data_IF_781789122640
#
_entry.id   IF_781789122640
#
_cell.length_a   1.000
_cell.length_b   1.000
_cell.length_c   1.000
_cell.angle_alpha   90.00
_cell.angle_beta   90.00
_cell.angle_gamma   90.00
#
_symmetry.space_group_name_H-M   'P 1'
#
loop_
_entity.id
_entity.type
_entity.pdbx_description
1 polymer ?
#
# COMPACT_ATOMS: atom_id res chain seq x y z
N UNK A 1 6.94 -11.19 -54.97
CA UNK A 1 5.49 -11.32 -54.04
C UNK A 1 6.32 -11.65 -52.57
N UNK A 2 6.78 -11.45 -51.55
CA UNK A 2 7.15 -11.88 -50.63
C UNK A 2 6.11 -11.99 -49.39
N UNK A 3 5.67 -12.69 -49.45
CA UNK A 3 4.69 -12.91 -48.05
C UNK A 3 5.15 -13.17 -46.74
N UNK A 4 5.36 -12.79 -45.96
CA UNK A 4 5.49 -12.88 -44.51
C UNK A 4 4.69 -12.17 -43.37
N UNK A 5 4.23 -13.12 -42.41
CA UNK A 5 3.75 -13.13 -41.46
C UNK A 5 3.20 -14.66 -40.90
N UNK A 6 3.99 -15.22 -40.32
CA UNK A 6 3.29 -16.49 -39.72
C UNK A 6 2.74 -16.05 -38.05
N UNK A 7 3.01 -15.00 -37.85
CA UNK A 7 2.99 -14.51 -36.41
C UNK A 7 2.60 -13.16 -36.01
N UNK A 8 0.97 -13.24 -35.69
CA UNK A 8 0.24 -12.50 -35.47
C UNK A 8 0.54 -11.29 -34.32
N UNK A 9 1.01 -10.12 -33.55
CA UNK A 9 0.81 -9.59 -32.53
C UNK A 9 -0.35 -8.96 -32.55
N UNK A 10 -1.28 -9.04 -31.34
CA UNK A 10 -1.79 -8.46 -30.58
C UNK A 10 -3.23 -8.02 -31.46
N UNK A 11 -3.22 -7.68 -32.54
CA UNK A 11 -4.39 -7.37 -33.26
C UNK A 11 -4.06 -7.69 -34.72
N UNK A 12 -4.42 -9.33 -34.86
CA UNK A 12 -4.22 -10.17 -36.31
C UNK A 12 -4.66 -9.66 -37.40
N UNK A 13 -4.56 -8.69 -37.92
CA UNK A 13 -5.40 -8.02 -39.03
C UNK A 13 -4.18 -7.94 -40.17
N UNK A 14 -4.54 -9.03 -41.18
CA UNK A 14 -3.20 -8.99 -42.15
C UNK A 14 -3.96 -7.33 -43.32
N UNK A 15 -3.45 -6.52 -43.26
CA UNK A 15 -3.74 -5.51 -44.81
C UNK A 15 -3.53 -6.35 -46.05
N UNK A 16 -4.02 -5.89 -46.95
CA UNK A 16 -3.82 -6.14 -48.38
C UNK A 16 -4.29 -4.68 -48.80
N UNK A 17 -3.18 -4.20 -49.50
CA UNK A 17 -3.36 -2.50 -50.25
C UNK A 17 -3.35 -3.15 -52.11
N UNK A 18 -4.26 -3.27 -52.87
CA UNK A 18 -4.72 -3.54 -54.03
C UNK A 18 -5.55 -3.17 -54.61
N UNK A 19 -5.83 -3.53 -56.05
CA UNK A 19 -7.21 -3.21 -56.89
C UNK A 19 -8.04 -4.01 -56.20
N UNK A 20 -9.23 -3.61 -55.61
CA UNK A 20 -10.12 -4.58 -55.45
C UNK A 20 -10.94 -5.60 -56.03
N UNK A 21 -10.74 -5.64 -56.87
CA UNK A 21 -11.49 -6.67 -57.87
C UNK A 21 -10.30 -7.83 -58.18
N UNK A 22 -9.05 -7.31 -58.03
CA UNK A 22 -7.87 -8.65 -58.18
C UNK A 22 -7.83 -9.10 -56.36
N UNK A 23 -8.24 -8.23 -55.41
CA UNK A 23 -8.50 -8.64 -54.14
C UNK A 23 -9.43 -9.66 -53.68
N UNK A 24 -10.70 -9.57 -54.58
CA UNK A 24 -11.84 -10.16 -54.76
C UNK A 24 -11.29 -11.35 -55.17
N UNK A 25 -10.79 -11.62 -56.51
CA UNK A 25 -10.87 -12.38 -57.62
C UNK A 25 -9.68 -13.48 -56.51
N UNK A 26 -8.56 -13.17 -55.94
CA UNK A 26 -7.66 -14.42 -54.89
C UNK A 26 -8.31 -14.73 -53.62
N UNK A 27 -10.00 -14.14 -53.30
CA UNK A 27 -10.24 -14.71 -52.37
C UNK A 27 -9.82 -14.11 -50.85
N UNK A 28 -8.98 -12.89 -51.07
CA UNK A 28 -8.29 -12.45 -50.06
C UNK A 28 -9.11 -11.51 -48.82
N UNK A 29 -10.17 -11.38 -49.02
CA UNK A 29 -11.20 -10.58 -48.02
C UNK A 29 -11.27 -11.21 -46.44
N UNK A 30 -11.66 -12.41 -46.45
CA UNK A 30 -11.26 -12.89 -44.49
C UNK A 30 -11.02 -14.18 -44.46
N UNK A 31 -9.44 -14.26 -44.84
CA UNK A 31 -8.64 -15.62 -44.42
C UNK A 31 -9.33 -16.95 -43.37
N UNK A 32 -9.27 -15.96 -42.31
CA UNK A 32 -9.57 -16.26 -40.76
C UNK A 32 -10.51 -15.30 -39.98
N UNK A 33 -11.94 -15.76 -39.08
CA UNK A 33 -12.10 -15.07 -38.50
C UNK A 33 -11.20 -14.50 -37.33
N UNK A 34 -11.11 -13.56 -36.93
CA UNK A 34 -10.67 -13.54 -35.33
C UNK A 34 -10.86 -14.53 -34.28
N UNK A 35 -10.51 -15.69 -34.20
CA UNK A 35 -10.75 -16.01 -32.57
C UNK A 35 -10.10 -15.08 -31.65
N UNK A 36 -11.06 -15.05 -30.09
CA UNK A 36 -9.80 -14.64 -29.19
C UNK A 36 -9.61 -15.68 -28.19
N UNK A 37 -8.39 -15.82 -27.66
CA UNK A 37 -7.79 -16.44 -27.20
C UNK A 37 -7.94 -16.74 -25.84
N UNK A 38 -8.62 -18.14 -25.39
CA UNK A 38 -9.46 -18.39 -23.78
C UNK A 38 -8.22 -19.02 -23.19
N UNK A 39 -7.61 -18.27 -22.05
CA UNK A 39 -6.99 -18.99 -21.32
C UNK A 39 -7.24 -19.69 -20.08
N UNK A 40 -7.22 -20.95 -19.66
CA UNK A 40 -7.35 -21.69 -18.78
C UNK A 40 -6.33 -21.42 -17.72
N UNK A 41 -6.48 -20.32 -16.83
CA UNK A 41 -5.13 -19.93 -15.51
C UNK A 41 -5.73 -20.66 -14.12
N UNK A 42 -4.43 -21.41 -13.89
CA UNK A 42 -4.25 -21.84 -12.45
C UNK A 42 -3.46 -20.91 -11.78
N UNK A 43 -3.99 -20.56 -10.82
CA UNK A 43 -3.05 -19.86 -9.84
C UNK A 43 -3.03 -20.50 -8.29
N UNK A 44 -1.89 -20.64 -8.20
CA UNK A 44 -1.20 -21.61 -6.66
C UNK A 44 -0.05 -21.31 -6.28
N UNK A 45 0.20 -20.76 -4.94
CA UNK A 45 0.89 -20.16 -3.79
C UNK A 45 2.03 -21.12 -4.02
N UNK A 46 3.20 -20.74 -4.12
CA UNK A 46 4.59 -20.98 -4.34
C UNK A 46 5.16 -22.10 -3.66
N UNK A 47 4.84 -21.34 -2.09
CA UNK A 47 5.45 -21.83 -1.60
C UNK A 47 4.48 -23.41 -0.33
N UNK A 48 3.52 -23.16 -0.64
CA UNK A 48 2.33 -24.06 -0.01
C UNK A 48 2.17 -25.17 -1.05
N UNK A 49 1.83 -24.35 -2.54
CA UNK A 49 1.11 -25.26 -3.26
C UNK A 49 -0.30 -25.45 -3.49
N UNK A 50 -0.92 -24.71 -2.20
CA UNK A 50 -2.49 -24.09 -2.89
C UNK A 50 -3.18 -23.81 -3.57
N UNK A 51 -3.79 -23.89 -4.32
CA UNK A 51 -4.87 -23.66 -5.35
C UNK A 51 -5.44 -22.36 -4.98
N UNK A 52 -5.03 -21.13 -5.43
CA UNK A 52 -5.36 -19.78 -4.45
C UNK A 52 -6.90 -19.15 -5.65
N UNK A 53 -6.85 -19.29 -6.97
CA UNK A 53 -7.78 -19.40 -7.85
C UNK A 53 -7.44 -19.90 -9.03
N UNK A 54 -8.68 -20.50 -9.92
CA UNK A 54 -9.15 -20.64 -11.22
C UNK A 54 -9.75 -20.12 -11.74
N UNK A 55 -9.23 -19.43 -13.26
CA UNK A 55 -10.29 -18.59 -13.45
C UNK A 55 -9.99 -18.65 -15.37
N UNK A 56 -10.82 -18.77 -15.91
CA UNK A 56 -11.21 -19.10 -17.58
C UNK A 56 -11.40 -17.65 -17.76
N UNK A 57 -10.01 -17.14 -18.42
CA UNK A 57 -9.80 -15.88 -19.21
C UNK A 57 -9.92 -15.46 -20.25
N UNK A 58 -10.63 -14.54 -21.30
CA UNK A 58 -11.02 -14.23 -22.11
C UNK A 58 -10.23 -13.07 -22.54
N UNK A 59 -8.60 -13.24 -23.86
CA UNK A 59 -7.83 -12.31 -24.07
C UNK A 59 -6.45 -12.81 -22.72
N UNK A 60 -5.70 -11.80 -22.71
CA UNK A 60 -4.25 -12.01 -22.26
C UNK A 60 -4.33 -11.46 -20.93
N UNK A 61 -5.06 -10.58 -20.31
CA UNK A 61 -5.15 -10.23 -19.05
C UNK A 61 -5.79 -10.80 -17.65
N UNK A 62 -5.32 -11.34 -16.83
CA UNK A 62 -5.66 -11.71 -15.74
C UNK A 62 -5.83 -10.37 -14.63
N UNK A 63 -6.83 -9.67 -14.39
CA UNK A 63 -6.90 -8.59 -13.39
C UNK A 63 -7.47 -9.32 -12.62
N UNK A 64 -6.75 -8.81 -10.98
CA UNK A 64 -7.06 -9.12 -10.03
C UNK A 64 -7.08 -10.40 -9.73
N UNK A 65 -6.58 -11.30 -10.48
CA UNK A 65 -6.61 -13.25 -10.10
C UNK A 65 -5.89 -13.74 -9.27
N UNK A 66 -4.70 -12.65 -8.95
CA UNK A 66 -3.92 -13.53 -7.97
C UNK A 66 -3.71 -12.75 -6.86
N UNK A 67 -4.22 -11.59 -6.73
CA UNK A 67 -4.17 -10.19 -5.52
C UNK A 67 -5.16 -8.91 -5.96
N UNK A 68 -5.69 -8.40 -5.30
CA UNK A 68 -6.99 -7.28 -5.86
C UNK A 68 -6.44 -6.55 -6.64
N UNK A 69 -5.26 -6.32 -5.71
CA UNK A 69 -3.90 -5.16 -6.68
C UNK A 69 -2.72 -5.58 -7.94
N UNK A 70 -2.91 -6.56 -8.04
CA UNK A 70 -2.10 -7.35 -9.06
C UNK A 70 -2.38 -7.86 -10.48
N UNK A 71 -2.10 -7.25 -11.41
CA UNK A 71 -2.94 -7.65 -13.12
C UNK A 71 -1.67 -8.01 -13.69
N UNK A 72 -2.02 -9.36 -14.17
CA UNK A 72 -0.92 -10.25 -14.76
C UNK A 72 -1.14 -9.86 -16.29
N UNK A 73 -0.36 -9.69 -17.46
CA UNK A 73 -0.49 -10.04 -19.00
C UNK A 73 0.81 -11.17 -19.29
N UNK A 74 -0.21 -12.28 -19.62
CA UNK A 74 0.52 -13.54 -20.26
C UNK A 74 0.33 -12.50 -21.59
N UNK A 75 1.61 -13.75 -22.31
CA UNK A 75 2.04 -13.30 -24.07
C UNK A 75 1.17 -13.94 -24.71
N UNK A 76 0.66 -13.31 -25.48
CA UNK A 76 -0.57 -13.77 -26.41
C UNK A 76 -0.17 -15.05 -27.24
N UNK A 77 1.51 -15.50 -27.48
CA UNK A 77 1.98 -16.57 -27.67
C UNK A 77 2.99 -17.27 -27.00
N UNK A 78 2.64 -17.20 -25.31
CA UNK A 78 2.84 -18.20 -24.55
C UNK A 78 2.48 -19.67 -24.81
N UNK A 79 3.54 -20.54 -25.22
CA UNK A 79 2.94 -21.67 -25.24
C UNK A 79 2.45 -22.27 -26.60
N UNK A 80 2.22 -22.02 -27.87
CA UNK A 80 2.14 -21.37 -28.82
C UNK A 80 2.57 -21.94 -29.96
N UNK A 81 2.46 -22.70 -30.68
CA UNK A 81 4.06 -23.20 -31.94
C UNK A 81 2.68 -22.78 -33.09
N UNK A 82 3.29 -22.38 -34.47
CA UNK A 82 2.38 -22.66 -35.53
C UNK A 82 3.76 -23.37 -36.16
N UNK A 83 2.66 -24.02 -36.81
CA UNK A 83 3.42 -25.29 -38.19
C UNK A 83 2.00 -24.94 -38.80
N UNK A 84 3.17 -25.10 -40.37
CA UNK A 84 2.30 -25.52 -42.02
C UNK A 84 2.02 -27.04 -41.69
N UNK A 85 0.53 -27.15 -42.04
CA UNK A 85 0.01 -28.75 -42.26
C UNK A 85 0.23 -28.30 -43.71
N UNK A 86 0.96 -29.19 -44.64
CA UNK A 86 0.51 -29.16 -45.76
C UNK A 86 0.10 -30.42 -46.41
N UNK A 87 -1.35 -30.88 -45.77
CA UNK A 87 -1.93 -32.12 -46.43
C UNK A 87 -3.38 -31.26 -46.13
N UNK A 88 -3.70 -30.52 -44.99
CA UNK A 88 -4.83 -29.37 -44.54
C UNK A 88 -4.69 -28.43 -45.48
N UNK A 89 -3.26 -27.86 -46.05
CA UNK A 89 -2.85 -26.83 -46.66
C UNK A 89 -3.45 -25.29 -45.93
N UNK A 90 -3.15 -25.26 -44.82
CA UNK A 90 -3.44 -24.49 -43.39
C UNK A 90 -2.09 -24.56 -42.34
N UNK A 91 -1.96 -23.27 -41.93
CA UNK A 91 -1.20 -22.96 -40.77
C UNK A 91 -2.10 -24.02 -39.38
N UNK A 92 -1.66 -24.61 -38.43
CA UNK A 92 -2.41 -25.11 -37.39
C UNK A 92 -1.23 -24.31 -36.36
N UNK A 93 -2.07 -23.45 -35.18
CA UNK A 93 -1.46 -23.66 -34.57
C UNK A 93 -1.75 -24.33 -33.23
N UNK A 94 -0.61 -25.00 -32.58
CA UNK A 94 -0.82 -26.32 -31.48
C UNK A 94 -0.15 -25.98 -30.14
N UNK A 95 -0.80 -25.85 -28.82
CA UNK A 95 -0.02 -25.78 -27.71
C UNK A 95 0.86 -26.65 -27.99
N UNK A 96 2.11 -25.89 -26.97
CA UNK A 96 3.36 -26.78 -27.03
C UNK A 96 4.37 -27.20 -25.56
N UNK A 97 2.38 -26.85 -24.68
CA UNK A 97 2.82 -27.59 -23.10
C UNK A 97 2.03 -26.10 -22.57
N UNK A 98 2.65 -26.90 -21.01
CA UNK A 98 2.04 -25.36 -19.80
C UNK A 98 2.61 -24.40 -19.64
N UNK A 99 2.25 -23.31 -19.76
CA UNK A 99 3.00 -22.18 -19.67
C UNK A 99 3.27 -21.61 -18.13
N UNK A 100 4.52 -21.57 -17.65
CA UNK A 100 4.34 -21.44 -16.08
C UNK A 100 5.15 -20.33 -15.72
N UNK A 101 4.84 -19.48 -15.18
CA UNK A 101 5.49 -17.92 -14.86
C UNK A 101 5.41 -17.53 -13.59
N UNK A 102 6.49 -17.26 -12.40
CA UNK A 102 6.47 -17.51 -11.40
C UNK A 102 6.30 -15.76 -10.67
N UNK A 103 5.31 -15.22 -10.14
CA UNK A 103 5.37 -13.43 -10.11
C UNK A 103 5.65 -13.16 -8.42
N UNK A 104 6.84 -12.91 -8.02
CA UNK A 104 7.24 -12.61 -7.14
C UNK A 104 6.32 -11.06 -6.22
N UNK A 105 5.76 -11.08 -5.70
CA UNK A 105 5.10 -10.03 -4.83
C UNK A 105 5.69 -9.52 -3.83
N UNK A 106 6.37 -8.29 -3.83
CA UNK A 106 7.26 -7.49 -2.65
C UNK A 106 5.93 -6.51 -1.90
N UNK A 107 6.44 -7.20 -0.87
CA UNK A 107 5.49 -6.08 0.38
C UNK A 107 6.26 -4.62 0.15
N UNK A 108 5.64 -3.99 -0.48
CA UNK A 108 6.28 -2.27 0.03
C UNK A 108 5.62 -1.80 0.84
N UNK A 109 4.94 -2.33 1.57
CA UNK A 109 4.49 -0.90 2.92
C UNK A 109 5.44 -0.49 3.89
N UNK A 110 5.16 0.46 4.12
CA UNK A 110 6.15 1.55 4.50
C UNK A 110 5.44 1.61 5.86
N UNK A 111 6.49 1.12 7.29
CA UNK A 111 5.73 1.14 8.58
C UNK A 111 5.83 2.23 9.32
N UNK A 112 4.88 3.01 9.56
CA UNK A 112 5.14 4.11 10.31
C UNK A 112 5.22 4.03 12.02
N UNK A 113 6.39 4.27 13.18
CA UNK A 113 5.85 3.88 14.28
C UNK A 113 4.95 5.22 14.75
N UNK A 114 4.06 5.22 15.22
CA UNK A 114 2.82 6.29 15.41
C UNK A 114 2.89 6.57 17.39
N UNK A 115 3.21 5.74 17.86
CA UNK A 115 3.10 6.26 19.05
C UNK A 115 4.37 5.57 20.32
N UNK A 116 4.27 5.53 21.34
CA UNK A 116 5.40 5.62 22.32
C UNK A 116 5.56 3.88 22.70
N UNK A 117 4.52 3.15 22.78
CA UNK A 117 4.74 1.82 23.01
C UNK A 117 5.02 1.04 21.57
N UNK A 118 5.97 -0.35 21.95
CA UNK A 118 6.67 -1.03 21.06
C UNK A 118 4.69 -1.84 20.43
N UNK A 119 5.21 -1.78 19.34
CA UNK A 119 3.97 -1.91 17.94
C UNK A 119 2.75 -1.46 18.38
N UNK A 120 2.96 0.18 18.31
CA UNK A 120 2.37 1.18 18.22
C UNK A 120 2.82 1.65 16.98
N UNK A 121 2.43 1.10 15.82
CA UNK A 121 2.69 1.00 14.65
C UNK A 121 1.66 0.92 13.16
N UNK A 122 1.75 1.97 12.35
CA UNK A 122 0.85 2.27 11.22
C UNK A 122 1.43 1.85 9.76
N UNK A 123 0.98 0.28 9.05
CA UNK A 123 1.63 0.28 7.61
C UNK A 123 0.80 0.75 6.99
N UNK A 124 1.26 1.77 5.87
CA UNK A 124 0.65 2.72 4.81
C UNK A 124 1.64 2.35 3.70
N UNK A 125 0.83 1.67 2.73
CA UNK A 125 0.82 1.57 1.30
C UNK A 125 0.55 2.55 0.01
N UNK A 126 1.34 2.29 -0.66
CA UNK A 126 0.47 3.11 -2.24
C UNK A 126 1.00 1.80 -3.00
N UNK A 127 -0.29 1.62 -4.04
CA UNK A 127 -0.49 0.65 -4.99
C UNK A 127 0.27 1.83 -6.44
N UNK A 128 1.38 0.79 -6.83
CA UNK A 128 1.44 1.34 -8.05
C UNK A 128 0.55 2.05 -8.72
N UNK A 129 0.23 3.17 -9.13
CA UNK A 129 -0.92 4.22 -10.00
C UNK A 129 -0.69 4.63 -11.35
N UNK A 130 0.62 4.20 -12.41
CA UNK A 130 1.44 4.44 -13.01
C UNK A 130 0.17 4.11 -14.10
N UNK A 131 0.19 4.97 -15.26
CA UNK A 131 -0.46 4.59 -16.62
C UNK A 131 -0.47 3.29 -17.12
N UNK A 132 0.52 1.96 -16.66
CA UNK A 132 0.60 0.89 -17.08
C UNK A 132 -0.29 -0.25 -15.99
N UNK A 133 0.12 0.26 -14.93
CA UNK A 133 -0.52 -0.57 -13.99
C UNK A 133 -1.93 -0.51 -13.60
N UNK A 134 -2.27 0.85 -13.90
CA UNK A 134 -3.92 1.37 -14.51
C UNK A 134 -4.60 0.88 -15.53
N UNK A 135 -3.88 -0.10 -16.59
CA UNK A 135 -4.61 -0.72 -17.55
C UNK A 135 -4.49 0.90 -18.71
N UNK A 136 -4.37 1.84 -18.77
CA UNK A 136 -4.94 2.98 -19.54
C UNK A 136 -3.77 2.79 -20.87
N UNK A 137 -2.79 2.20 -21.12
CA UNK A 137 -2.24 1.59 -22.20
C UNK A 137 -2.68 1.32 -23.18
N UNK A 138 -3.96 0.74 -23.30
CA UNK A 138 -4.28 0.08 -23.90
C UNK A 138 -5.76 0.68 -24.66
N UNK A 139 -5.89 1.94 -24.45
CA UNK A 139 -6.79 2.96 -24.60
C UNK A 139 -6.75 3.42 -26.32
N UNK A 140 -8.02 2.58 -27.38
CA UNK A 140 -8.20 3.46 -28.08
C UNK A 140 -9.32 3.48 -28.30
N UNK A 141 -9.55 5.37 -29.42
CA UNK A 141 -10.57 5.50 -29.82
C UNK A 141 -10.68 5.67 -31.59
N UNK A 142 -10.46 4.52 -31.95
CA UNK A 142 -9.90 4.57 -33.62
C UNK A 142 -11.30 3.66 -33.90
N UNK A 143 -12.03 2.88 -33.13
CA UNK A 143 -13.96 2.56 -33.81
C UNK A 143 -14.62 2.67 -32.18
N UNK A 144 -15.93 2.73 -33.12
CA UNK A 144 -16.88 3.02 -31.79
C UNK A 144 -17.18 2.03 -30.61
N UNK A 145 -16.80 0.67 -30.90
CA UNK A 145 -16.72 -0.61 -29.96
C UNK A 145 -15.78 -0.32 -28.61
N UNK A 146 -14.25 0.21 -29.32
CA UNK A 146 -12.58 0.00 -28.77
C UNK A 146 -13.40 1.57 -28.19
N UNK A 147 -13.27 2.85 -28.39
CA UNK A 147 -14.18 3.75 -28.01
C UNK A 147 -14.90 3.54 -26.30
N UNK A 148 -16.32 2.39 -27.00
CA UNK A 148 -17.03 1.93 -25.67
C UNK A 148 -16.10 1.46 -24.29
N UNK A 149 -15.37 0.31 -25.06
CA UNK A 149 -14.20 -0.14 -23.82
C UNK A 149 -13.71 0.58 -23.17
N UNK A 150 -12.85 1.49 -23.98
CA UNK A 150 -12.00 2.63 -23.15
C UNK A 150 -12.83 3.28 -21.80
N UNK A 151 -13.55 3.64 -22.02
CA UNK A 151 -14.24 4.18 -21.05
C UNK A 151 -14.58 3.63 -20.00
N UNK A 152 -15.05 2.01 -20.13
CA UNK A 152 -15.06 1.43 -18.81
C UNK A 152 -13.65 1.29 -18.32
N UNK A 153 -12.52 1.01 -19.29
CA UNK A 153 -10.82 0.90 -18.38
C UNK A 153 -11.13 1.94 -18.00
N UNK A 154 -11.55 3.29 -17.76
CA UNK A 154 -10.83 4.89 -17.57
C UNK A 154 -11.95 4.67 -16.34
N UNK A 155 -13.47 4.81 -16.17
CA UNK A 155 -13.80 4.37 -15.21
C UNK A 155 -13.53 3.36 -14.22
N UNK A 156 -12.70 2.49 -14.30
CA UNK A 156 -12.20 1.42 -13.30
C UNK A 156 -10.85 2.00 -13.87
N UNK A 157 -9.94 3.07 -13.93
CA UNK A 157 -8.92 3.43 -13.39
C UNK A 157 -9.29 4.47 -12.46
N UNK A 158 -10.20 4.95 -12.37
CA UNK A 158 -10.26 6.30 -11.95
C UNK A 158 -11.13 5.61 -10.45
N UNK A 159 -11.66 4.58 -10.36
CA UNK A 159 -12.06 4.00 -9.16
C UNK A 159 -11.23 3.35 -8.29
N UNK A 160 -9.85 2.99 -8.94
CA UNK A 160 -8.65 2.88 -8.39
C UNK A 160 -8.14 3.47 -7.59
N UNK A 161 -7.55 4.40 -8.41
CA UNK A 161 -6.63 6.05 -8.01
C UNK A 161 -7.64 6.13 -6.79
N UNK A 162 -9.43 6.62 -6.73
CA UNK A 162 -10.21 6.60 -5.76
C UNK A 162 -10.11 6.21 -4.56
N UNK A 163 -10.31 4.91 -4.13
CA UNK A 163 -10.03 4.01 -3.94
C UNK A 163 -8.67 4.43 -2.96
N UNK A 164 -7.85 4.12 -3.61
CA UNK A 164 -5.91 4.87 -2.79
C UNK A 164 -6.29 5.92 -2.63
N UNK A 165 -6.57 6.49 -2.80
CA UNK A 165 -6.57 8.05 -2.15
C UNK A 165 -7.77 8.14 -1.07
N UNK A 166 -8.88 7.68 -0.96
CA UNK A 166 -9.64 6.76 0.59
C UNK A 166 -8.82 6.53 1.43
N UNK A 167 -8.52 5.24 0.98
CA UNK A 167 -7.18 4.91 1.73
C UNK A 167 -6.02 5.54 2.35
N UNK A 168 -5.57 6.70 1.65
CA UNK A 168 -4.45 7.50 2.08
C UNK A 168 -5.13 8.52 3.22
N UNK A 169 -6.32 9.41 2.70
CA UNK A 169 -7.41 9.95 3.95
C UNK A 169 -7.36 9.22 4.70
N UNK A 170 -7.82 8.01 5.24
CA UNK A 170 -8.25 7.51 6.28
C UNK A 170 -6.45 7.41 7.32
N UNK A 171 -6.01 6.88 6.38
CA UNK A 171 -4.34 7.10 7.11
C UNK A 171 -4.04 8.11 8.03
N UNK A 172 -4.21 9.58 7.07
CA UNK A 172 -4.20 10.68 7.69
C UNK A 172 -4.80 11.21 8.70
N UNK A 173 -6.22 10.87 8.55
CA UNK A 173 -7.35 10.82 9.96
C UNK A 173 -6.71 9.82 10.69
N UNK A 174 -6.40 8.69 10.94
CA UNK A 174 -5.43 7.85 12.48
C UNK A 174 -4.59 8.85 12.79
N UNK A 175 -3.39 9.02 11.59
CA UNK A 175 -2.54 9.79 11.90
C UNK A 175 -2.75 11.16 13.27
N UNK A 176 -3.72 12.08 12.87
CA UNK A 176 -4.36 13.05 13.08
C UNK A 176 -4.63 12.36 14.57
N UNK A 177 -5.34 11.84 14.98
CA UNK A 177 -6.38 11.11 15.97
C UNK A 177 -4.86 10.77 17.50
N UNK A 178 -3.79 10.00 16.05
CA UNK A 178 -2.83 9.91 16.93
C UNK A 178 -2.00 10.52 17.62
N UNK A 179 -1.93 11.44 16.86
CA UNK A 179 -1.59 12.84 17.46
C UNK A 179 -1.95 13.52 18.42
N UNK A 180 -2.79 13.88 18.05
CA UNK A 180 -4.07 14.35 19.12
C UNK A 180 -4.17 13.43 20.44
N UNK A 181 -3.96 12.77 20.70
CA UNK A 181 -4.22 11.53 21.78
C UNK A 181 -2.47 11.69 22.06
N UNK A 182 -1.54 11.58 21.26
CA UNK A 182 -0.11 11.72 22.38
C UNK A 182 0.04 12.91 22.64
N UNK A 183 -0.24 14.17 22.11
CA UNK A 183 -0.20 15.46 22.28
C UNK A 183 -0.84 15.67 23.86
N UNK A 184 -2.16 14.86 24.34
CA UNK A 184 -3.05 15.20 25.24
C UNK A 184 -2.65 14.45 26.43
N UNK A 185 -1.94 13.08 26.03
CA UNK A 185 -1.20 12.21 27.01
C UNK A 185 0.34 12.85 27.45
N UNK A 186 1.21 13.46 26.58
CA UNK A 186 1.79 14.22 26.82
C UNK A 186 2.03 15.38 27.51
N UNK A 187 1.07 16.29 27.45
CA UNK A 187 0.41 17.42 28.81
C UNK A 187 0.38 16.38 30.05
N UNK A 188 -0.42 15.53 29.60
CA UNK A 188 -1.00 15.04 31.43
C UNK A 188 -0.07 14.53 32.13
N UNK A 189 1.69 13.75 31.21
CA UNK A 189 2.27 13.18 31.72
C UNK A 189 3.32 14.41 32.60
N UNK A 190 3.44 15.18 31.80
CA UNK A 190 4.51 16.64 32.16
C UNK A 190 3.43 17.74 32.84
N UNK A 191 2.20 17.30 33.16
CA UNK A 191 1.73 17.78 34.62
C UNK A 191 1.43 17.26 35.49
N UNK A 192 1.65 15.58 35.09
CA UNK A 192 1.70 14.43 36.48
C UNK A 192 3.17 14.82 36.66
N UNK A 193 4.36 14.91 35.91
CA UNK A 193 5.71 15.04 36.48
C UNK A 193 6.07 16.30 37.39
N UNK A 194 4.98 17.76 37.19
CA UNK A 194 5.36 18.80 37.25
C UNK A 194 4.66 18.64 38.99
N UNK A 195 3.66 17.65 38.85
CA UNK A 195 3.21 17.62 40.75
C UNK A 195 4.00 16.70 41.33
N UNK A 196 4.90 15.80 40.86
CA UNK A 196 5.62 15.17 41.64
C UNK A 196 6.99 15.67 41.27
N UNK A 197 7.45 16.53 40.95
CA UNK A 197 8.70 17.34 41.06
C UNK A 197 8.91 18.54 41.11
N UNK A 198 7.32 19.00 41.42
CA UNK A 198 7.63 20.49 41.65
C UNK A 198 6.65 20.53 43.13
N UNK A 199 7.63 20.54 43.93
CA UNK A 199 7.50 20.95 45.47
C UNK A 199 6.08 22.07 45.40
N UNK A 200 5.10 21.68 46.38
CA UNK A 200 4.21 22.84 46.69
C UNK A 200 4.77 24.07 47.52
N UNK A 201 5.35 24.88 46.59
CA UNK A 201 6.44 26.34 47.10
C UNK A 201 5.72 26.68 48.20
N UNK A 202 4.31 26.80 48.40
CA UNK A 202 3.77 27.44 49.29
C UNK A 202 3.79 26.48 50.90
N UNK A 203 3.52 25.30 50.45
CA UNK A 203 4.07 24.60 51.83
C UNK A 203 5.48 24.37 52.22
N UNK A 204 6.41 23.91 51.45
CA UNK A 204 7.88 24.22 51.82
C UNK A 204 8.75 25.33 51.80
N UNK A 205 7.86 26.60 51.83
CA UNK A 205 8.24 27.39 51.98
C UNK A 205 7.72 28.07 53.76
N UNK A 206 6.24 27.46 53.83
CA UNK A 206 5.90 27.20 55.59
C UNK A 206 6.36 26.35 56.63
N UNK A 207 7.23 25.34 55.92
CA UNK A 207 7.78 24.57 56.37
C UNK A 207 9.59 24.97 56.77
N UNK A 208 9.63 25.70 55.63
CA UNK A 208 11.07 26.10 55.75
C UNK A 208 11.57 27.13 57.07
N UNK A 209 10.27 28.35 56.60
CA UNK A 209 9.77 29.38 57.77
C UNK A 209 9.71 28.93 59.35
N UNK A 210 8.52 28.05 59.52
CA UNK A 210 8.69 26.78 60.76
C UNK A 210 9.71 26.49 61.29
N UNK A 211 10.62 25.90 60.32
CA UNK A 211 12.15 25.32 60.83
C UNK A 211 13.18 26.45 60.87
N UNK A 212 13.10 27.49 60.49
CA UNK A 212 14.02 29.12 60.42
C UNK A 212 13.73 29.35 61.66
N UNK A 213 12.33 29.96 62.27
CA UNK A 213 11.61 29.84 63.46
C UNK A 213 11.85 29.55 64.87
N UNK A 214 12.11 27.90 64.53
CA UNK A 214 12.06 26.81 65.73
C UNK A 214 13.22 26.85 65.74
N UNK A 215 14.51 27.19 64.80
CA UNK A 215 15.72 27.25 65.26
C UNK A 215 16.27 28.34 65.71
N UNK A 216 15.41 29.57 65.48
CA UNK A 216 15.83 31.24 66.24
C UNK A 216 15.50 30.86 67.54
N UNK A 217 14.56 30.18 67.83
CA UNK A 217 13.45 30.21 69.09
C UNK A 217 14.47 28.81 69.75
N UNK A 218 14.93 27.88 69.48
CA UNK A 218 15.58 27.01 69.96
C UNK A 218 16.87 27.60 70.54
N UNK A 219 17.68 28.46 69.69
CA UNK A 219 18.58 29.07 69.78
C UNK A 219 18.50 30.51 70.99
N UNK A 220 17.46 30.95 71.20
CA UNK A 220 17.09 32.18 72.57
C UNK A 220 16.32 31.62 73.57
N UNK A 221 15.78 30.04 73.12
CA UNK A 221 15.12 29.50 74.92
C UNK A 221 17.22 28.61 75.10
N UNK A 222 17.47 28.04 74.41
CA UNK A 222 19.23 27.73 74.77
C UNK A 222 19.93 28.64 75.64
N UNK A 223 19.74 30.28 75.47
CA UNK A 223 20.62 31.01 75.57
C UNK A 223 20.05 31.58 76.97
N UNK A 224 18.60 31.45 77.25
CA UNK A 224 18.03 31.71 78.42
C UNK A 224 18.01 30.72 79.69
N UNK A 225 18.09 29.82 78.95
CA UNK A 225 18.37 28.37 80.00
C UNK A 225 19.31 28.27 80.32
N UNK A 226 20.60 28.72 79.04
CA UNK A 226 21.91 28.57 80.04
C UNK A 226 22.05 30.34 81.15
N UNK A 227 21.20 31.20 81.28
CA UNK A 227 20.99 32.60 82.06
C UNK A 227 20.77 31.97 83.13
N UNK A 228 19.34 30.96 83.28
CA UNK A 228 18.79 30.67 84.57
C UNK A 228 19.84 29.89 85.50
N UNK A 229 20.89 29.19 85.35
CA UNK A 229 21.56 28.46 86.18
C UNK A 229 22.35 29.91 87.27
N UNK A 230 22.75 30.79 86.49
CA UNK A 230 23.69 32.19 87.18
C UNK A 230 22.33 32.72 87.78
N UNK A 231 21.55 33.02 87.31
CA UNK A 231 20.64 33.56 88.45
C UNK A 231 20.33 32.43 89.82
N UNK A 232 20.28 31.63 89.18
CA UNK A 232 19.65 30.58 90.70
C UNK A 232 20.96 30.61 91.37
N UNK A 233 22.37 30.48 91.14
CA UNK A 233 23.62 31.16 91.96
C UNK A 233 23.64 32.16 92.42
N UNK A 234 22.94 33.64 92.23
CA UNK A 234 22.98 35.22 92.90
C UNK A 234 21.81 34.54 94.20
N UNK A 235 20.97 33.46 93.81
CA UNK A 235 20.22 32.93 95.45
C UNK A 235 20.49 32.25 96.22
N UNK A 236 21.67 31.66 95.98
CA UNK A 236 22.12 30.89 96.86
C UNK A 236 23.51 31.22 97.77
N UNK A 237 23.72 32.91 97.54
CA UNK A 237 24.53 33.58 98.47
C UNK A 237 24.26 34.50 99.41
#
# INVERSE_FOLDING_TARGET
MVISSAVAGKAGNINFIGDEDVVKALSLNEVQKASENTFNVKVTNAHTGTNVNQVEVTGNQLVGVVHPNVDIEIDAMAGLDAAWDDAAKKWTVSSSGTYDTTVHLADNTTVFQIGANEKEDMGVYIGDMSTRSLGLNKVLVTDRDSASRSITVIDSAIDRVSSQRGNLGAYQNRLEHTINNLTTASTNLTAAESRIRDLDMAKEMMNFTKLNILMQAGNSMLAQANQLPNAVMQLLR
#
